data_IF_839823577453
#
_entry.id   IF_839823577453
#
_cell.length_a   1.000
_cell.length_b   1.000
_cell.length_c   1.000
_cell.angle_alpha   90.00
_cell.angle_beta   90.00
_cell.angle_gamma   90.00
#
_symmetry.space_group_name_H-M   'P 1'
#
loop_
_entity.id
_entity.type
_entity.pdbx_description
1 polymer ?
#
# COMPACT_ATOMS: atom_id res chain seq x y z
N UNK A 1 -10.53 20.50 -26.70
CA UNK A 1 -11.42 19.73 -27.41
C UNK A 1 -11.08 17.78 -26.84
N UNK A 2 -10.96 18.11 -25.77
CA UNK A 2 -10.85 16.90 -24.72
C UNK A 2 -12.19 16.12 -24.61
N UNK A 3 -13.37 16.55 -24.60
CA UNK A 3 -14.77 16.63 -23.37
C UNK A 3 -15.32 15.17 -23.47
N UNK A 4 -14.78 14.14 -24.94
CA UNK A 4 -15.49 13.53 -25.15
C UNK A 4 -14.77 11.65 -25.55
N UNK A 5 -13.51 11.92 -25.23
CA UNK A 5 -12.60 11.17 -25.20
C UNK A 5 -12.91 10.02 -24.53
N UNK A 6 -13.80 8.73 -24.69
CA UNK A 6 -13.53 7.39 -23.71
C UNK A 6 -15.04 7.35 -23.10
N UNK A 7 -16.21 7.43 -23.76
CA UNK A 7 -17.49 7.69 -22.84
C UNK A 7 -17.84 6.24 -22.91
N UNK A 8 -18.15 5.65 -21.49
CA UNK A 8 -18.75 4.39 -21.76
C UNK A 8 -20.36 4.48 -21.92
N UNK A 9 -20.42 3.25 -22.41
CA UNK A 9 -21.93 3.30 -22.65
C UNK A 9 -22.74 2.98 -21.69
N UNK A 10 -22.13 3.07 -20.06
CA UNK A 10 -22.91 3.50 -19.18
C UNK A 10 -23.50 5.59 -18.69
N UNK A 11 -21.76 5.77 -19.41
CA UNK A 11 -21.76 7.47 -19.14
C UNK A 11 -22.74 8.29 -20.39
N UNK A 12 -22.97 7.57 -21.73
CA UNK A 12 -23.58 7.42 -22.45
C UNK A 12 -25.46 7.93 -22.08
N UNK A 13 -25.77 6.41 -21.44
CA UNK A 13 -26.88 6.20 -20.68
C UNK A 13 -27.21 7.14 -19.81
N UNK A 14 -26.32 7.36 -18.74
CA UNK A 14 -26.09 8.42 -17.69
C UNK A 14 -26.98 9.66 -18.28
N UNK A 15 -25.88 10.39 -19.25
CA UNK A 15 -25.52 11.65 -20.13
C UNK A 15 -27.32 11.85 -21.02
N UNK A 16 -27.90 10.94 -21.20
CA UNK A 16 -28.74 10.99 -22.31
C UNK A 16 -30.09 10.91 -21.09
N UNK A 17 -30.08 10.75 -20.05
CA UNK A 17 -31.00 10.20 -18.87
C UNK A 17 -31.32 12.14 -18.46
N UNK A 18 -30.26 12.55 -18.12
CA UNK A 18 -29.51 13.88 -17.33
C UNK A 18 -30.20 14.69 -18.87
N UNK A 19 -30.17 14.82 -20.05
CA UNK A 19 -30.26 15.64 -20.66
C UNK A 19 -31.81 15.55 -21.45
N UNK A 20 -32.10 14.12 -20.97
CA UNK A 20 -33.86 14.25 -21.20
C UNK A 20 -34.30 14.97 -19.91
N UNK A 21 -34.21 15.39 -18.51
CA UNK A 21 -34.58 15.77 -17.55
C UNK A 21 -34.36 17.05 -17.75
N UNK A 22 -33.31 17.83 -18.75
CA UNK A 22 -33.15 19.06 -18.81
C UNK A 22 -33.63 19.42 -20.53
N UNK A 23 -34.68 18.89 -20.90
CA UNK A 23 -35.40 19.16 -22.01
C UNK A 23 -36.06 20.71 -22.26
N UNK A 24 -36.16 20.97 -21.49
CA UNK A 24 -36.51 22.85 -21.26
C UNK A 24 -35.71 23.37 -21.25
N UNK A 25 -34.14 23.24 -20.98
CA UNK A 25 -33.05 23.81 -20.36
C UNK A 25 -32.20 23.82 -21.27
N UNK A 26 -32.32 23.59 -22.95
CA UNK A 26 -31.35 23.32 -23.86
C UNK A 26 -30.79 23.98 -24.56
N UNK A 27 -31.59 25.60 -24.74
CA UNK A 27 -30.85 26.68 -25.02
C UNK A 27 -29.98 27.47 -24.85
N UNK A 28 -28.74 26.46 -23.76
CA UNK A 28 -26.88 27.64 -23.31
C UNK A 28 -26.39 26.30 -23.80
N UNK A 29 -25.20 26.37 -24.50
CA UNK A 29 -24.54 25.65 -25.12
C UNK A 29 -23.34 25.12 -24.13
N UNK A 30 -23.08 25.48 -22.78
CA UNK A 30 -22.55 24.62 -22.05
C UNK A 30 -23.41 23.75 -20.86
N UNK A 31 -24.76 23.63 -21.17
CA UNK A 31 -25.51 22.54 -20.63
C UNK A 31 -24.73 21.37 -20.56
N UNK A 32 -24.36 20.76 -21.58
CA UNK A 32 -24.05 19.80 -22.22
C UNK A 32 -22.55 19.30 -21.16
N UNK A 33 -21.23 20.02 -21.50
CA UNK A 33 -20.24 19.84 -20.51
C UNK A 33 -20.47 20.18 -19.47
N UNK A 34 -21.53 20.92 -18.90
CA UNK A 34 -21.68 20.44 -17.49
C UNK A 34 -22.16 19.41 -16.71
N UNK A 35 -23.31 18.55 -18.09
CA UNK A 35 -23.58 17.10 -17.38
C UNK A 35 -23.00 16.19 -17.39
N UNK A 36 -21.82 16.44 -18.52
CA UNK A 36 -20.21 15.52 -18.70
C UNK A 36 -19.74 15.85 -17.33
N UNK A 37 -19.66 16.75 -16.68
CA UNK A 37 -18.68 17.29 -15.69
C UNK A 37 -19.25 16.06 -14.27
N UNK A 38 -20.73 16.00 -14.17
CA UNK A 38 -20.64 15.44 -13.02
C UNK A 38 -20.71 13.41 -12.96
N UNK A 39 -20.71 12.98 -14.05
CA UNK A 39 -20.03 11.33 -13.68
C UNK A 39 -18.28 11.33 -13.66
N UNK A 40 -17.81 12.50 -13.80
CA UNK A 40 -16.12 12.79 -13.25
C UNK A 40 -16.09 12.95 -11.86
N UNK A 41 -17.02 14.05 -11.36
CA UNK A 41 -17.13 14.08 -10.01
C UNK A 41 -17.88 13.02 -9.33
N UNK A 42 -18.84 12.45 -9.21
CA UNK A 42 -19.00 11.19 -8.91
C UNK A 42 -17.70 10.41 -8.85
N UNK A 43 -16.92 10.14 -9.89
CA UNK A 43 -15.91 8.94 -9.84
C UNK A 43 -14.39 9.48 -8.75
N UNK A 44 -14.41 10.83 -8.70
CA UNK A 44 -13.37 11.66 -7.55
C UNK A 44 -14.36 11.11 -6.51
N UNK A 45 -15.53 11.83 -5.87
CA UNK A 45 -16.20 11.22 -4.61
C UNK A 45 -16.12 9.73 -3.92
N UNK A 46 -16.26 9.12 -4.83
CA UNK A 46 -16.08 7.56 -4.64
C UNK A 46 -14.78 7.13 -4.41
N UNK A 47 -13.85 7.37 -5.44
CA UNK A 47 -12.50 7.07 -5.42
C UNK A 47 -11.49 7.63 -4.05
N UNK A 48 -11.87 8.98 -3.64
CA UNK A 48 -11.96 9.59 -2.29
C UNK A 48 -12.71 8.71 -1.17
N UNK A 49 -13.88 8.30 -1.10
CA UNK A 49 -14.24 7.42 -0.14
C UNK A 49 -13.38 6.26 0.20
N UNK A 50 -12.96 5.51 -1.24
CA UNK A 50 -12.59 4.17 -1.29
C UNK A 50 -11.22 4.28 -0.72
N UNK A 51 -10.38 5.69 -0.95
CA UNK A 51 -8.98 5.26 -0.22
C UNK A 51 -9.50 5.82 0.70
N UNK A 52 -10.41 6.23 1.92
CA UNK A 52 -10.22 6.69 3.25
C UNK A 52 -10.53 4.91 3.72
N UNK A 53 -10.86 4.39 3.40
CA UNK A 53 -11.59 3.07 3.73
C UNK A 53 -10.11 2.08 3.70
N UNK A 54 -9.41 2.26 2.75
CA UNK A 54 -7.85 1.68 2.41
C UNK A 54 -7.09 1.98 3.32
N UNK A 55 -7.03 3.57 3.69
CA UNK A 55 -6.34 3.48 4.70
C UNK A 55 -6.43 3.42 6.08
N UNK A 56 -7.99 3.40 6.40
CA UNK A 56 -8.75 2.78 7.89
C UNK A 56 -7.75 1.04 7.62
N UNK A 57 -8.36 0.37 6.70
CA UNK A 57 -7.89 -1.28 7.06
C UNK A 57 -6.05 -1.44 6.65
N UNK A 58 -5.52 0.20 6.28
CA UNK A 58 -3.88 -0.27 6.26
C UNK A 58 -3.77 0.16 8.44
N UNK A 59 -4.62 1.02 8.72
CA UNK A 59 -4.28 1.21 10.00
C UNK A 59 -4.91 0.09 11.04
N UNK A 60 -5.79 -0.40 10.67
CA UNK A 60 -6.10 -1.68 11.08
C UNK A 60 -5.12 -2.71 11.44
N UNK A 61 -4.99 -3.06 10.38
CA UNK A 61 -3.70 -4.00 10.20
C UNK A 61 -2.25 -3.99 10.38
N UNK A 62 -2.00 -2.34 10.79
CA UNK A 62 -0.47 -2.00 11.67
C UNK A 62 -0.82 -2.02 13.04
N UNK A 63 -2.27 -2.01 13.56
CA UNK A 63 -2.29 -1.71 15.23
C UNK A 63 -2.48 -0.16 15.33
N UNK A 64 -2.37 0.98 14.62
CA UNK A 64 -1.94 2.08 14.42
C UNK A 64 -3.69 2.95 14.45
N UNK A 65 -4.62 2.25 14.46
CA UNK A 65 -5.72 2.40 14.59
C UNK A 65 -6.39 3.97 15.72
N UNK A 66 -6.48 4.71 14.78
CA UNK A 66 -6.76 5.87 15.79
C UNK A 66 -8.09 5.80 16.38
N UNK A 67 -8.17 5.69 17.95
CA UNK A 67 -9.31 5.57 18.77
C UNK A 67 -10.05 6.97 18.72
N UNK A 68 -10.29 7.58 17.59
CA UNK A 68 -11.27 9.00 17.94
C UNK A 68 -12.90 8.54 18.50
N UNK A 69 -13.70 7.42 18.64
CA UNK A 69 -14.55 7.02 18.77
C UNK A 69 -14.72 6.24 20.14
N UNK A 70 -14.97 7.38 21.40
CA UNK A 70 -14.69 6.42 22.46
C UNK A 70 -15.72 5.15 22.63
N UNK A 71 -16.68 5.35 21.62
CA UNK A 71 -17.97 4.27 22.13
C UNK A 71 -17.39 3.05 21.65
N UNK A 72 -16.16 2.19 21.15
CA UNK A 72 -15.55 1.56 20.88
C UNK A 72 -14.87 0.91 21.63
N UNK A 73 -14.20 1.83 22.46
CA UNK A 73 -12.77 1.74 23.51
C UNK A 73 -13.06 1.03 24.71
N UNK A 74 -14.40 0.33 25.07
CA UNK A 74 -14.92 -0.48 25.77
C UNK A 74 -14.91 -2.01 25.10
N UNK A 75 -14.83 -1.96 23.62
CA UNK A 75 -14.50 -3.80 23.27
C UNK A 75 -12.68 -4.22 23.34
N UNK A 76 -12.29 -4.42 24.51
CA UNK A 76 -11.06 -5.23 24.54
C UNK A 76 -11.31 -6.40 23.76
N UNK A 77 -10.99 -5.96 21.62
CA UNK A 77 -10.28 -6.96 21.28
C UNK A 77 -9.04 -7.50 21.78
N UNK A 78 -8.45 -8.64 21.98
CA UNK A 78 -6.74 -9.27 22.64
C UNK A 78 -6.19 -8.59 21.74
N UNK A 79 -5.35 -7.71 22.43
CA UNK A 79 -3.89 -7.32 22.28
C UNK A 79 -2.97 -8.02 21.15
N UNK A 80 -3.21 -8.41 20.13
CA UNK A 80 -2.37 -9.09 18.73
C UNK A 80 -0.82 -9.46 19.55
N UNK A 81 -0.86 -10.26 19.69
CA UNK A 81 0.51 -10.62 20.17
C UNK A 81 1.63 -10.25 18.91
N UNK A 82 2.36 -9.56 19.12
CA UNK A 82 3.29 -9.22 18.08
C UNK A 82 2.77 -9.26 16.15
N UNK A 83 2.16 -7.73 16.31
CA UNK A 83 1.45 -7.46 14.83
C UNK A 83 2.98 -8.03 13.80
N UNK A 84 4.14 -7.62 14.15
CA UNK A 84 5.41 -7.25 13.35
C UNK A 84 6.02 -8.32 12.91
N UNK A 85 5.84 -9.71 13.53
CA UNK A 85 5.82 -10.83 12.71
C UNK A 85 4.74 -11.85 11.40
N UNK A 86 3.85 -11.49 12.25
CA UNK A 86 2.98 -11.62 10.97
C UNK A 86 2.11 -10.73 9.54
N UNK A 87 2.64 -9.53 10.07
CA UNK A 87 2.49 -8.38 8.70
C UNK A 87 2.99 -8.15 7.90
N UNK A 88 2.48 -8.50 6.76
CA UNK A 88 3.19 -8.39 5.13
C UNK A 88 3.08 -6.40 5.14
N UNK A 89 4.53 -6.08 5.20
CA UNK A 89 4.59 -4.64 5.18
C UNK A 89 5.18 -3.85 3.57
N UNK A 90 5.10 -5.35 3.21
CA UNK A 90 5.60 -5.06 1.50
C UNK A 90 4.22 -4.78 0.91
N UNK A 91 2.61 -5.60 1.42
CA UNK A 91 2.04 -5.56 0.98
C UNK A 91 1.46 -4.12 1.33
N UNK A 92 1.31 -3.90 2.47
CA UNK A 92 0.48 -2.33 3.44
C UNK A 92 1.00 -1.59 2.86
N UNK A 93 2.74 -1.38 2.06
CA UNK A 93 3.22 -0.37 1.74
C UNK A 93 2.92 0.07 0.51
N UNK A 94 2.19 -1.24 -0.56
CA UNK A 94 2.31 -1.09 -1.64
C UNK A 94 0.02 -0.34 -1.79
N UNK A 95 -0.57 -0.99 -0.97
CA UNK A 95 -1.81 -0.29 -0.55
C UNK A 95 -2.07 0.75 -0.29
N UNK A 96 -1.00 1.47 0.88
CA UNK A 96 -1.21 2.71 1.03
C UNK A 96 -0.58 3.70 0.17
N UNK A 97 0.54 3.13 -0.56
CA UNK A 97 1.43 4.24 -1.80
C UNK A 97 0.00 4.51 -3.01
N UNK A 98 -0.21 2.84 -3.38
CA UNK A 98 -1.46 3.35 -4.59
C UNK A 98 -2.77 4.09 -3.51
N UNK A 99 -3.35 3.84 -2.56
CA UNK A 99 -4.09 4.96 -1.92
C UNK A 99 -3.70 6.68 -2.19
N UNK A 100 -2.46 6.41 -1.79
CA UNK A 100 -1.67 8.24 -2.39
C UNK A 100 -1.93 8.71 -3.60
N UNK A 101 -1.25 7.94 -4.35
CA UNK A 101 -1.64 7.80 -6.20
C UNK A 101 -2.85 8.31 -6.52
N UNK A 102 -3.81 7.56 -6.29
CA UNK A 102 -5.47 8.15 -6.08
C UNK A 102 -5.91 9.38 -5.44
N UNK A 103 -5.43 9.45 -4.34
CA UNK A 103 -5.61 10.79 -3.88
C UNK A 103 -5.27 11.89 -4.73
N UNK A 104 -4.22 12.09 -5.49
CA UNK A 104 -3.26 12.92 -5.91
C UNK A 104 -4.04 13.27 -7.05
N UNK A 105 -4.40 12.05 -7.85
CA UNK A 105 -5.41 11.99 -8.68
C UNK A 105 -6.64 12.97 -8.33
N UNK A 106 -7.31 12.33 -7.75
CA UNK A 106 -8.36 13.34 -7.50
C UNK A 106 -8.29 14.60 -6.76
N UNK A 107 -7.30 15.13 -6.69
CA UNK A 107 -6.77 16.63 -5.93
C UNK A 107 -6.70 17.07 -7.69
N UNK A 108 -6.02 16.51 -8.25
CA UNK A 108 -5.74 17.06 -9.75
C UNK A 108 -6.64 16.98 -10.52
N UNK A 109 -7.56 16.13 -10.41
CA UNK A 109 -8.82 16.61 -11.17
C UNK A 109 -10.19 17.37 -10.50
N UNK A 110 -9.95 17.92 -9.53
CA UNK A 110 -10.61 18.93 -8.62
C UNK A 110 -9.79 20.18 -9.21
N UNK A 111 -8.27 20.25 -9.36
CA UNK A 111 -8.06 21.66 -9.70
C UNK A 111 -8.06 21.88 -10.87
N UNK A 112 -7.69 20.84 -11.96
CA UNK A 112 -8.41 21.01 -13.51
C UNK A 112 -9.63 20.89 -13.82
N UNK A 113 -11.08 20.95 -13.21
CA UNK A 113 -12.26 20.97 -13.45
C UNK A 113 -12.65 22.60 -12.67
N UNK A 114 -12.65 22.57 -11.47
CA UNK A 114 -12.93 23.71 -11.11
C UNK A 114 -12.86 25.66 -11.86
N UNK A 115 -11.42 25.62 -12.74
CA UNK A 115 -11.36 27.04 -13.54
C UNK A 115 -12.23 26.82 -14.95
N UNK A 116 -12.83 25.24 -15.38
CA UNK A 116 -13.72 25.22 -16.39
C UNK A 116 -14.56 25.26 -16.10
N UNK A 117 -15.55 25.04 -14.83
CA UNK A 117 -16.98 25.07 -14.68
C UNK A 117 -17.36 26.36 -14.57
N UNK A 118 -15.99 27.18 -13.84
CA UNK A 118 -16.19 28.83 -13.38
C UNK A 118 -16.62 29.33 -15.09
N UNK A 119 -15.37 28.72 -16.30
CA UNK A 119 -15.23 29.58 -17.12
C UNK A 119 -16.80 28.93 -18.12
N UNK A 120 -17.39 27.68 -17.97
CA UNK A 120 -18.43 27.59 -18.61
C UNK A 120 -19.84 28.46 -18.10
N UNK A 121 -19.96 29.22 -16.67
CA UNK A 121 -20.51 29.87 -16.13
C UNK A 121 -20.44 31.07 -16.89
N UNK A 122 -19.13 31.82 -17.09
CA UNK A 122 -19.32 33.49 -17.81
C UNK A 122 -19.36 32.68 -19.03
N UNK A 123 -19.33 31.58 -20.11
CA UNK A 123 -19.48 32.07 -21.20
C UNK A 123 -21.31 32.07 -21.64
N UNK A 124 -21.89 31.08 -20.24
CA UNK A 124 -23.51 31.31 -20.41
C UNK A 124 -23.99 32.88 -20.63
N UNK A 125 -23.33 33.51 -19.49
CA UNK A 125 -23.57 35.06 -18.69
C UNK A 125 -23.35 35.66 -20.11
N UNK A 126 -22.46 35.43 -20.82
CA UNK A 126 -22.63 35.62 -22.19
C UNK A 126 -23.33 36.08 -23.41
N UNK A 127 -23.82 34.72 -23.36
CA UNK A 127 -24.54 34.74 -24.42
C UNK A 127 -26.19 34.96 -23.76
N UNK A 128 -26.51 34.76 -22.26
CA UNK A 128 -27.71 35.78 -22.03
C UNK A 128 -27.43 37.00 -22.38
N UNK A 129 -26.67 37.92 -22.25
CA UNK A 129 -26.17 39.26 -22.25
C UNK A 129 -26.47 40.02 -23.50
N UNK A 130 -25.88 38.89 -24.36
CA UNK A 130 -25.96 39.62 -26.48
C UNK A 130 -27.51 39.00 -26.79
N UNK A 131 -28.49 38.31 -26.21
CA UNK A 131 -29.41 38.57 -26.60
C UNK A 131 -30.66 40.31 -26.35
N UNK A 132 -30.79 40.34 -27.86
CA UNK A 132 -31.79 41.51 -27.91
C UNK A 132 -32.99 41.62 -27.45
N UNK A 133 -33.65 40.71 -27.81
CA UNK A 133 -35.06 40.43 -27.26
C UNK A 133 -35.77 40.37 -26.06
N UNK A 134 -36.12 41.40 -25.21
CA UNK A 134 -36.45 40.92 -23.98
C UNK A 134 -37.24 39.78 -23.47
N UNK A 135 -38.37 39.32 -24.14
CA UNK A 135 -38.53 38.01 -23.77
C UNK A 135 -38.60 36.65 -23.62
N UNK A 136 -36.88 36.82 -25.27
CA UNK A 136 -35.97 35.55 -25.28
C UNK A 136 -35.00 35.63 -23.97
N UNK A 137 -34.93 36.87 -23.55
CA UNK A 137 -33.63 36.99 -22.43
C UNK A 137 -34.42 36.80 -21.05
N UNK A 138 -35.69 37.12 -20.90
CA UNK A 138 -36.08 36.74 -19.59
C UNK A 138 -35.96 34.76 -19.46
N UNK A 139 -36.45 34.29 -20.67
CA UNK A 139 -36.12 32.63 -20.59
C UNK A 139 -35.31 32.65 -20.58
N UNK A 140 -34.14 32.99 -21.14
CA UNK A 140 -32.88 32.57 -20.54
C UNK A 140 -31.88 32.87 -19.63
N UNK A 141 -32.36 33.62 -18.90
CA UNK A 141 -32.50 34.05 -17.40
C UNK A 141 -32.81 32.80 -16.42
N UNK A 142 -33.93 32.71 -16.84
CA UNK A 142 -34.25 31.29 -15.73
C UNK A 142 -33.25 30.55 -16.16
N UNK A 143 -32.95 30.22 -17.53
CA UNK A 143 -32.27 28.76 -17.91
C UNK A 143 -30.80 29.10 -17.11
N UNK A 144 -30.21 29.98 -17.65
CA UNK A 144 -29.09 30.28 -16.76
C UNK A 144 -29.00 30.06 -15.25
N UNK A 145 -29.81 30.73 -14.28
CA UNK A 145 -30.27 30.60 -12.93
C UNK A 145 -30.23 29.37 -12.60
N UNK A 146 -30.72 28.33 -13.27
CA UNK A 146 -31.03 26.68 -12.84
C UNK A 146 -29.65 26.27 -13.43
N UNK A 147 -28.84 26.47 -14.62
CA UNK A 147 -27.48 25.93 -14.55
C UNK A 147 -26.85 26.06 -13.55
N UNK A 148 -26.87 27.71 -13.25
CA UNK A 148 -25.38 28.42 -12.59
C UNK A 148 -25.83 27.67 -10.78
N UNK A 149 -26.60 27.05 -10.45
CA UNK A 149 -27.06 26.45 -9.65
C UNK A 149 -26.29 25.10 -9.22
N UNK A 150 -26.22 24.59 -10.57
CA UNK A 150 -26.11 23.02 -11.06
C UNK A 150 -24.97 23.36 -10.63
N UNK A 151 -23.95 24.41 -11.55
CA UNK A 151 -22.69 24.79 -11.36
C UNK A 151 -21.89 24.87 -10.41
N UNK A 152 -22.65 25.68 -9.21
CA UNK A 152 -22.37 25.96 -7.86
C UNK A 152 -22.26 24.85 -7.18
N UNK A 153 -23.16 23.89 -7.32
CA UNK A 153 -23.39 22.65 -6.41
C UNK A 153 -21.94 21.64 -7.11
N UNK A 154 -21.75 21.65 -7.97
CA UNK A 154 -20.29 20.80 -8.74
C UNK A 154 -19.35 21.80 -8.15
N UNK A 155 -19.18 22.87 -8.26
CA UNK A 155 -17.47 23.59 -7.71
C UNK A 155 -17.41 23.44 -5.93
N UNK A 156 -18.75 23.16 -5.69
CA UNK A 156 -18.95 23.61 -3.78
C UNK A 156 -18.50 21.73 -3.65
N UNK A 157 -19.25 20.82 -4.46
CA UNK A 157 -18.73 19.20 -4.62
C UNK A 157 -16.91 19.40 -4.69
N UNK A 158 -16.36 19.81 -5.88
CA UNK A 158 -14.60 19.59 -5.81
C UNK A 158 -14.65 19.99 -4.93
N UNK A 159 -14.53 21.31 -4.12
CA UNK A 159 -13.74 22.22 -3.24
C UNK A 159 -13.66 20.77 -2.12
N UNK A 160 -14.91 20.37 -1.54
CA UNK A 160 -15.09 19.28 -0.75
C UNK A 160 -14.33 18.37 -1.23
N UNK A 161 -14.34 17.33 -2.09
CA UNK A 161 -13.50 16.74 -2.75
C UNK A 161 -11.97 16.46 -2.23
N UNK A 162 -11.77 17.88 -2.92
CA UNK A 162 -10.38 18.24 -2.94
C UNK A 162 -9.52 18.42 -1.29
N UNK A 163 -10.52 19.31 -0.31
CA UNK A 163 -10.05 19.08 0.85
C UNK A 163 -9.88 17.85 1.64
N UNK A 164 -11.07 17.25 1.16
CA UNK A 164 -11.27 15.54 1.88
C UNK A 164 -9.52 15.02 1.07
N UNK A 165 -9.63 15.02 0.00
CA UNK A 165 -8.55 14.60 -0.78
C UNK A 165 -6.91 15.04 -0.20
N UNK A 166 -6.56 16.12 0.12
CA UNK A 166 -5.49 16.50 0.98
C UNK A 166 -5.79 16.26 2.42
N UNK A 167 -6.62 15.87 2.69
CA UNK A 167 -6.69 15.73 4.33
C UNK A 167 -5.79 14.28 4.34
N UNK A 168 -6.97 13.01 3.61
CA UNK A 168 -6.32 12.03 3.84
C UNK A 168 -4.57 11.57 2.81
N UNK A 169 -4.59 12.50 2.14
CA UNK A 169 -3.00 12.24 1.64
C UNK A 169 -1.74 12.44 2.71
N UNK A 170 -2.33 14.08 3.51
CA UNK A 170 -1.37 13.96 4.92
C UNK A 170 -1.29 12.65 5.37
N UNK A 171 -2.67 12.11 5.60
CA UNK A 171 -3.38 10.97 6.30
C UNK A 171 -1.83 9.69 6.00
N UNK A 172 -2.08 9.38 4.91
CA UNK A 172 -1.54 8.41 4.34
C UNK A 172 0.05 8.43 4.58
N UNK A 173 0.37 9.71 3.92
CA UNK A 173 1.61 10.26 4.11
C UNK A 173 2.80 10.09 5.74
N UNK A 174 1.21 10.19 6.40
CA UNK A 174 1.45 9.96 8.37
C UNK A 174 2.13 8.66 8.87
N UNK A 175 0.95 7.45 7.85
CA UNK A 175 0.95 6.15 7.89
C UNK A 175 1.94 5.60 7.32
N UNK A 176 2.80 5.64 6.14
CA UNK A 176 3.71 5.77 5.56
C UNK A 176 5.13 5.53 6.09
N UNK A 177 5.27 6.80 6.93
CA UNK A 177 6.44 7.46 8.06
C UNK A 177 6.47 6.09 8.95
N UNK A 178 5.18 6.16 9.98
CA UNK A 178 5.28 4.63 10.82
C UNK A 178 5.45 3.93 10.55
N UNK A 179 4.77 3.12 8.95
CA UNK A 179 5.13 1.72 8.13
C UNK A 179 6.76 1.68 8.29
N UNK A 180 7.34 2.42 7.71
CA UNK A 180 8.99 2.35 7.75
C UNK A 180 9.56 1.93 9.07
N UNK A 181 9.31 2.91 9.77
CA UNK A 181 9.34 2.87 11.06
C UNK A 181 9.36 1.50 11.95
N UNK A 182 8.32 0.90 11.34
CA UNK A 182 7.76 -0.54 11.88
C UNK A 182 8.77 -1.51 11.00
N UNK A 183 9.13 -1.24 9.62
CA UNK A 183 10.12 -2.07 8.92
C UNK A 183 11.26 -2.22 10.00
N UNK A 184 11.92 -0.71 10.39
CA UNK A 184 13.09 -0.69 10.53
C UNK A 184 13.56 -1.11 11.89
N UNK A 185 12.52 -1.51 12.72
CA UNK A 185 12.15 -2.05 14.34
C UNK A 185 12.69 -3.39 13.62
N UNK A 186 11.56 -3.86 12.97
CA UNK A 186 11.68 -5.29 12.53
C UNK A 186 13.33 -6.08 11.81
N UNK A 187 13.76 -5.19 11.30
CA UNK A 187 14.98 -5.56 10.86
C UNK A 187 15.88 -5.44 11.71
N UNK A 188 15.97 -4.58 12.49
CA UNK A 188 17.25 -4.59 13.74
C UNK A 188 16.40 -5.79 14.77
N UNK A 189 15.30 -6.06 15.03
CA UNK A 189 15.23 -7.15 15.78
C UNK A 189 15.51 -8.60 15.19
N UNK A 190 15.40 -8.42 13.99
CA UNK A 190 15.97 -10.05 12.91
C UNK A 190 17.61 -10.04 12.84
N UNK A 191 18.24 -8.67 12.84
CA UNK A 191 19.40 -8.54 12.94
C UNK A 191 19.93 -9.31 14.42
N UNK A 192 19.04 -8.60 15.50
CA UNK A 192 19.87 -9.22 16.45
C UNK A 192 19.66 -10.45 17.20
N UNK A 193 18.54 -11.53 16.51
CA UNK A 193 18.55 -12.65 16.65
C UNK A 193 19.31 -13.01 15.92
N UNK A 194 19.62 -12.88 14.52
CA UNK A 194 21.09 -13.42 13.77
C UNK A 194 22.20 -13.03 14.45
N UNK A 195 22.55 -12.28 14.80
CA UNK A 195 23.90 -12.41 15.73
C UNK A 195 24.08 -12.98 17.12
N UNK A 196 22.59 -13.38 17.97
CA UNK A 196 22.12 -14.40 18.77
C UNK A 196 22.65 -15.63 18.27
N UNK A 197 22.03 -16.67 17.21
CA UNK A 197 22.39 -17.79 16.42
C UNK A 197 23.79 -17.76 15.92
N UNK A 198 24.52 -16.60 15.75
CA UNK A 198 25.83 -16.72 15.25
C UNK A 198 26.88 -16.82 15.97
N UNK A 199 26.54 -16.01 17.49
CA UNK A 199 27.24 -16.42 18.37
C UNK A 199 27.15 -17.71 19.05
N UNK A 200 25.79 -18.44 19.14
CA UNK A 200 25.75 -20.00 19.64
C UNK A 200 26.42 -20.81 18.54
N UNK A 201 26.30 -20.62 17.34
CA UNK A 201 26.78 -21.16 16.34
C UNK A 201 28.47 -21.12 16.43
N UNK A 202 29.14 -20.21 16.72
CA UNK A 202 30.11 -20.27 16.44
C UNK A 202 30.78 -20.70 18.24
N UNK A 203 30.37 -20.90 19.11
CA UNK A 203 30.57 -20.89 20.17
C UNK A 203 30.55 -22.95 20.52
N UNK A 204 29.61 -23.03 19.59
CA UNK A 204 29.42 -24.44 19.18
C UNK A 204 30.48 -25.33 18.09
N UNK A 205 30.58 -24.29 17.29
CA UNK A 205 31.73 -24.73 16.67
C UNK A 205 32.91 -24.95 17.02
N UNK A 206 33.23 -23.33 18.38
CA UNK A 206 34.85 -23.96 19.05
C UNK A 206 34.38 -25.00 19.81
N UNK A 207 32.85 -25.07 20.36
CA UNK A 207 33.56 -26.77 21.45
C UNK A 207 33.75 -27.77 20.22
N UNK A 208 33.10 -28.10 19.19
CA UNK A 208 33.49 -28.99 18.24
C UNK A 208 34.87 -29.32 17.49
N UNK A 209 35.75 -28.59 17.36
CA UNK A 209 36.85 -27.79 17.20
C UNK A 209 37.70 -28.11 18.06
N UNK A 210 38.00 -28.23 19.75
CA UNK A 210 38.42 -28.84 20.53
C UNK A 210 38.02 -30.13 21.06
N UNK A 211 37.17 -30.39 20.56
CA UNK A 211 37.03 -31.85 20.98
C UNK A 211 37.72 -32.54 19.68
N UNK A 212 37.62 -32.27 18.46
CA UNK A 212 38.20 -32.63 17.26
C UNK A 212 39.67 -33.04 17.35
N UNK A 213 40.26 -31.90 17.98
CA UNK A 213 42.04 -31.39 18.36
C UNK A 213 42.21 -32.61 19.34
N UNK A 214 41.39 -33.03 20.25
CA UNK A 214 41.56 -33.67 21.30
C UNK A 214 41.51 -35.42 21.18
N UNK A 215 40.70 -35.68 19.84
CA UNK A 215 40.42 -36.83 19.18
C UNK A 215 41.38 -36.97 18.23
N UNK A 216 42.04 -36.20 17.77
CA UNK A 216 43.18 -36.21 16.81
C UNK A 216 44.03 -36.44 17.52
N UNK A 217 44.87 -35.48 19.01
CA UNK A 217 45.74 -36.25 19.48
C UNK A 217 45.79 -37.34 20.17
N UNK A 218 44.74 -37.90 20.67
CA UNK A 218 44.18 -39.28 21.22
C UNK A 218 44.91 -40.31 20.52
N UNK A 219 44.32 -40.29 18.78
CA UNK A 219 44.05 -41.04 17.21
C UNK A 219 46.15 -41.03 17.14
N UNK A 220 46.98 -39.85 17.22
CA UNK A 220 47.69 -39.86 16.90
C UNK A 220 49.13 -40.82 17.84
N UNK A 221 48.12 -40.44 19.64
CA UNK A 221 48.85 -41.58 20.40
C UNK A 221 48.67 -43.03 20.07
N UNK A 222 47.16 -43.17 20.19
CA UNK A 222 47.00 -45.08 19.67
C UNK A 222 48.03 -45.36 18.44
N UNK A 223 48.07 -44.40 17.49
CA UNK A 223 48.44 -44.64 16.25
C UNK A 223 50.34 -44.83 16.48
N UNK A 224 50.57 -44.22 17.40
CA UNK A 224 52.31 -44.24 17.94
C UNK A 224 52.81 -45.51 18.40
N UNK A 225 51.37 -45.74 19.70
CA UNK A 225 51.55 -46.94 20.24
C UNK A 225 51.81 -48.31 19.56
N UNK A 226 50.31 -48.24 18.37
CA UNK A 226 50.10 -49.57 17.48
C UNK A 226 51.48 -49.81 16.86
N UNK A 227 52.58 -48.54 15.91
CA UNK A 227 53.72 -48.54 15.47
C UNK A 227 54.45 -49.34 16.27
N UNK A 228 54.64 -49.08 17.24
CA UNK A 228 55.54 -49.64 18.01
C UNK A 228 55.51 -50.63 18.32
N UNK A 229 54.26 -51.37 18.31
CA UNK A 229 53.60 -53.04 18.81
C UNK A 229 53.25 -53.74 18.36
N UNK A 230 53.25 -53.41 17.03
CA UNK A 230 53.15 -53.96 15.76
C UNK A 230 54.19 -55.01 15.17
N UNK A 231 55.30 -54.58 15.28
CA UNK A 231 56.61 -54.92 14.60
C UNK A 231 57.15 -56.31 15.68
N UNK A 232 56.83 -55.65 16.99
CA UNK A 232 57.16 -57.21 18.09
C UNK A 232 55.65 -57.71 18.26
N UNK A 233 54.70 -57.79 17.95
CA UNK A 233 53.98 -58.95 17.35
C UNK A 233 54.09 -59.50 16.81
N UNK A 234 54.28 -59.17 16.04
CA UNK A 234 54.13 -59.63 14.35
C UNK A 234 55.81 -60.52 14.45
N UNK A 235 57.04 -60.17 15.24
CA UNK A 235 57.86 -61.13 15.43
C UNK A 235 57.53 -62.08 16.37
N UNK A 236 57.28 -61.93 17.13
CA UNK A 236 56.29 -62.90 18.69
C UNK A 236 55.21 -64.32 17.61
N UNK A 237 54.55 -63.42 16.71
CA UNK A 237 53.50 -64.87 16.52
C UNK A 237 54.40 -65.25 15.02
N UNK A 238 55.58 -64.56 14.26
CA UNK A 238 56.26 -65.72 14.09
C UNK A 238 56.98 -66.45 14.96
N UNK A 239 57.43 -66.42 16.00
CA UNK A 239 58.30 -67.06 16.27
C UNK A 239 57.94 -68.02 17.17
N UNK A 240 56.67 -67.76 17.58
CA UNK A 240 55.34 -68.59 18.14
C UNK A 240 55.21 -69.89 16.59
N UNK A 241 54.57 -69.48 15.64
CA UNK A 241 54.33 -70.06 14.51
C UNK A 241 55.26 -71.14 14.16
N UNK A 242 57.05 -70.44 14.11
CA UNK A 242 57.86 -71.59 13.56
C UNK A 242 58.81 -72.56 14.75
N UNK A 243 58.14 -72.22 16.38
CA UNK A 243 58.14 -73.37 17.15
C UNK A 243 57.08 -74.48 17.57
N UNK A 244 55.98 -74.17 16.50
CA UNK A 244 54.99 -75.33 16.04
C UNK A 244 55.25 -75.97 14.92
N UNK A 245 55.96 -75.43 13.96
CA UNK A 245 56.55 -76.63 13.00
C UNK A 245 57.95 -76.68 12.83
N UNK A 246 58.88 -76.38 14.58
CA UNK A 246 59.82 -76.93 14.64
C UNK A 246 60.01 -78.49 15.30
N UNK A 247 58.79 -78.94 15.82
CA UNK A 247 58.45 -79.60 16.65
C UNK A 247 57.51 -80.87 15.87
N UNK A 248 58.49 -81.53 15.31
CA UNK A 248 58.45 -82.94 14.40
C UNK A 248 59.10 -83.41 13.85
#
# INVERSE_FOLDING_TARGET
>A
MAFVHDLTAEEIRQVTRELAKHRGSIALPMLLPTILVEPRLQIAIFGVRDCHREIILVERKTGLQTKWNWTEALQKKPAIQNPAETVDFNLITADISSAKSKLAYAEYLCEAWSPKLATFDRINSRIVESVPAVADRERLLNIHRGLQDEISFHLTSLENVQLRAKYLSKRAEAQIQVILSLIAQRDNALALRDNANLKTITEDQRRVAIAATRHSASMQIISAITAVFLPATFTAVCQAYFSIQGGS
#
